data_IF_954509401730
#
_entry.id   IF_954509401730
#
_cell.length_a   1.000
_cell.length_b   1.000
_cell.length_c   1.000
_cell.angle_alpha   90.00
_cell.angle_beta   90.00
_cell.angle_gamma   90.00
#
_symmetry.space_group_name_H-M   'P 1'
#
loop_
_entity.id
_entity.type
_entity.pdbx_description
1 polymer ?
#
# COMPACT_ATOMS: atom_id res chain seq x y z
N UNK A 1 4.74 12.94 26.58
CA UNK A 1 4.89 11.36 27.01
C UNK A 1 5.70 11.45 28.02
N UNK A 2 7.19 11.21 27.61
CA UNK A 2 8.36 11.22 28.01
C UNK A 2 8.64 12.28 29.48
N UNK A 3 8.16 13.08 29.13
CA UNK A 3 8.33 14.68 30.33
C UNK A 3 7.52 14.33 31.12
N UNK A 4 5.98 14.21 31.20
CA UNK A 4 5.63 13.51 31.77
C UNK A 4 5.90 12.61 32.99
N UNK A 5 6.39 11.45 32.62
CA UNK A 5 6.86 10.47 33.08
C UNK A 5 8.26 10.71 33.97
N UNK A 6 8.67 11.50 33.39
CA UNK A 6 9.70 12.57 34.36
C UNK A 6 9.33 13.05 35.38
N UNK A 7 8.11 13.90 35.18
CA UNK A 7 7.61 14.98 35.98
C UNK A 7 7.43 13.99 37.73
N UNK A 8 6.88 12.57 37.11
CA UNK A 8 6.29 11.73 38.12
C UNK A 8 7.43 11.15 38.77
N UNK A 9 8.39 11.32 38.41
CA UNK A 9 9.80 10.00 38.92
C UNK A 9 9.69 8.96 38.80
N UNK A 10 8.51 8.33 37.24
CA UNK A 10 8.41 7.11 36.80
C UNK A 10 9.60 6.65 35.31
N UNK A 11 10.64 6.03 35.95
CA UNK A 11 11.64 5.31 35.34
C UNK A 11 11.22 4.00 34.58
N UNK A 12 10.93 4.38 33.23
CA UNK A 12 10.24 2.87 32.28
C UNK A 12 11.25 2.01 32.42
N UNK A 13 12.64 1.57 31.84
CA UNK A 13 13.41 0.78 32.07
C UNK A 13 13.38 -0.01 33.05
N UNK A 14 13.13 0.51 34.20
CA UNK A 14 13.19 -0.21 35.48
C UNK A 14 11.53 -0.72 36.34
N UNK A 15 10.83 -0.38 35.13
CA UNK A 15 9.14 -0.57 35.22
C UNK A 15 9.22 -2.40 35.34
N UNK A 16 8.27 -3.11 35.83
CA UNK A 16 8.06 -4.50 35.86
C UNK A 16 7.63 -4.34 34.27
N UNK A 17 7.74 -6.22 33.31
CA UNK A 17 6.91 -6.72 32.75
C UNK A 17 5.36 -5.97 32.59
N UNK A 18 4.57 -5.41 32.13
CA UNK A 18 2.87 -4.98 32.08
C UNK A 18 2.16 -6.07 30.98
N UNK A 19 0.41 -6.27 31.41
CA UNK A 19 0.24 -6.76 30.30
C UNK A 19 -0.81 -5.71 29.47
N UNK A 20 -0.39 -5.99 27.76
CA UNK A 20 -1.76 -5.22 27.02
C UNK A 20 -3.18 -5.37 27.20
N UNK A 21 -4.00 -4.68 27.27
CA UNK A 21 -5.49 -5.03 27.03
C UNK A 21 -6.02 -5.50 25.63
N UNK A 22 -7.01 -6.73 25.97
CA UNK A 22 -7.27 -6.79 24.28
C UNK A 22 -8.50 -6.16 23.99
N UNK A 23 -7.94 -5.20 22.97
CA UNK A 23 -9.98 -4.49 22.72
C UNK A 23 -10.76 -5.22 22.12
N UNK A 24 -10.77 -6.39 21.98
CA UNK A 24 -11.56 -7.08 21.51
C UNK A 24 -12.22 -8.15 22.52
N UNK A 25 -11.69 -8.13 23.54
CA UNK A 25 -11.67 -9.23 24.95
C UNK A 25 -11.45 -10.49 24.21
N UNK A 26 -10.76 -10.57 23.39
CA UNK A 26 -10.20 -11.91 22.85
C UNK A 26 -9.03 -12.62 22.64
N UNK A 27 -8.37 -13.91 23.47
CA UNK A 27 -7.40 -14.04 23.83
C UNK A 27 -6.65 -13.23 25.05
N UNK A 28 -5.39 -13.56 25.11
CA UNK A 28 -4.51 -12.39 25.85
C UNK A 28 -3.46 -11.75 25.32
N UNK A 29 -3.03 -10.08 25.71
CA UNK A 29 -1.85 -9.53 24.95
C UNK A 29 -2.48 -8.76 23.67
N UNK A 30 -1.92 -7.54 23.11
CA UNK A 30 -2.35 -6.91 22.37
C UNK A 30 -3.06 -7.25 21.28
N UNK A 31 -3.83 -8.55 20.80
CA UNK A 31 -4.43 -9.09 19.94
C UNK A 31 -3.86 -9.15 18.73
N UNK A 32 -2.32 -9.15 18.50
CA UNK A 32 -1.55 -8.94 17.32
C UNK A 32 -1.02 -10.53 17.57
N UNK A 33 -0.55 -11.33 15.91
CA UNK A 33 0.28 -12.30 15.97
C UNK A 33 1.68 -11.74 15.98
N UNK A 34 2.20 -13.00 16.91
CA UNK A 34 3.92 -12.56 16.50
C UNK A 34 4.27 -13.01 14.96
N UNK A 35 5.09 -11.67 14.87
CA UNK A 35 6.07 -11.23 13.21
C UNK A 35 5.54 -10.31 12.90
N UNK A 36 6.08 -9.32 11.71
CA UNK A 36 6.11 -8.68 11.26
C UNK A 36 5.40 -8.40 9.85
N UNK A 37 4.64 -7.40 9.41
CA UNK A 37 4.10 -7.45 8.16
C UNK A 37 4.43 -6.14 6.99
N UNK A 38 5.89 -5.86 7.20
CA UNK A 38 6.46 -5.06 6.32
C UNK A 38 5.71 -3.62 6.64
N UNK A 39 4.66 -2.97 7.33
CA UNK A 39 4.00 -2.30 6.93
C UNK A 39 2.67 -2.39 6.36
N UNK A 40 1.69 -0.93 6.55
CA UNK A 40 0.54 -1.10 6.10
C UNK A 40 0.35 -1.43 4.81
N UNK A 41 1.21 -0.31 3.51
CA UNK A 41 1.21 -0.44 2.56
C UNK A 41 1.61 -2.12 1.74
N UNK A 42 2.91 -2.68 2.72
CA UNK A 42 3.55 -3.98 2.21
C UNK A 42 2.39 -4.95 2.13
N UNK A 43 1.53 -4.72 3.57
CA UNK A 43 0.37 -6.05 3.63
C UNK A 43 -0.59 -5.84 2.77
N UNK A 44 -0.94 -4.72 2.27
CA UNK A 44 -1.85 -4.39 1.59
C UNK A 44 -1.73 -5.40 0.42
N UNK A 45 -0.63 -4.75 -0.54
CA UNK A 45 -0.08 -4.97 -1.70
C UNK A 45 0.22 -6.53 -1.66
N UNK A 46 0.70 -7.10 -0.64
CA UNK A 46 0.55 -8.56 0.19
C UNK A 46 -0.51 -9.21 -0.59
N UNK A 47 -1.42 -8.95 0.25
CA UNK A 47 -2.90 -9.57 0.28
C UNK A 47 -3.46 -9.70 -1.56
N UNK A 48 -3.31 -8.61 -1.90
CA UNK A 48 -3.91 -8.30 -3.29
C UNK A 48 -2.89 -9.42 -3.98
N UNK A 49 -1.70 -9.59 -3.77
CA UNK A 49 -0.88 -10.62 -4.60
C UNK A 49 -1.09 -11.72 -4.50
N UNK A 50 -1.63 -12.08 -3.43
CA UNK A 50 -1.56 -13.60 -3.02
C UNK A 50 -2.77 -14.19 -3.67
N UNK A 51 -4.02 -12.93 -3.45
CA UNK A 51 -5.61 -12.71 -4.09
C UNK A 51 -5.12 -13.60 -5.67
N UNK A 52 -4.24 -12.85 -6.13
CA UNK A 52 -4.47 -12.47 -7.69
C UNK A 52 -3.40 -13.77 -8.46
N UNK A 53 -2.25 -14.29 -7.49
CA UNK A 53 -1.29 -15.32 -8.07
C UNK A 53 -1.81 -16.89 -7.22
N UNK A 54 -2.17 -16.93 -6.20
CA UNK A 54 -2.39 -17.77 -5.39
C UNK A 54 -0.80 -18.53 -4.83
N UNK A 55 0.08 -17.44 -4.76
CA UNK A 55 1.45 -17.93 -4.56
C UNK A 55 1.90 -16.48 -3.59
N UNK A 56 2.52 -17.50 -2.46
CA UNK A 56 3.11 -16.70 -1.55
C UNK A 56 4.03 -15.64 -1.73
N UNK A 57 3.81 -14.21 -1.45
CA UNK A 57 4.50 -12.77 -1.74
C UNK A 57 5.96 -12.70 -1.15
N UNK A 58 6.99 -12.43 -1.62
CA UNK A 58 7.82 -12.09 -0.82
C UNK A 58 8.14 -10.66 -1.06
N UNK A 59 8.42 -9.93 0.21
CA UNK A 59 8.88 -8.29 0.30
C UNK A 59 9.06 -7.66 -0.50
N UNK A 60 8.07 -6.83 -1.04
CA UNK A 60 8.60 -6.24 -2.41
C UNK A 60 10.25 -5.07 -2.37
N UNK A 61 10.63 -5.52 -3.02
CA UNK A 61 12.40 -4.42 -2.85
C UNK A 61 11.96 -3.56 -3.69
N UNK A 62 12.36 -2.26 -2.78
CA UNK A 62 12.32 -1.09 -3.01
C UNK A 62 13.27 -0.32 -3.47
N UNK A 63 13.42 0.51 -4.35
CA UNK A 63 14.88 0.90 -4.58
C UNK A 63 15.07 2.27 -5.01
N UNK A 64 15.76 3.44 -4.87
CA UNK A 64 15.59 4.69 -4.74
C UNK A 64 15.27 5.52 -6.24
N UNK A 65 14.31 6.38 -6.53
CA UNK A 65 14.33 6.55 -7.92
C UNK A 65 15.05 7.53 -8.03
N UNK A 66 15.94 7.00 -8.87
CA UNK A 66 16.70 8.40 -10.09
C UNK A 66 16.31 9.90 -10.20
N UNK A 67 17.52 10.68 -9.73
CA UNK A 67 17.03 12.13 -9.86
C UNK A 67 15.46 12.55 -8.90
N UNK A 68 14.85 11.59 -7.92
CA UNK A 68 13.84 11.95 -7.34
C UNK A 68 14.40 11.74 -5.94
N UNK A 69 14.82 12.66 -5.04
CA UNK A 69 15.64 12.08 -3.65
C UNK A 69 13.76 12.37 -3.18
N UNK A 70 14.32 11.08 -1.98
CA UNK A 70 12.88 10.55 -0.97
C UNK A 70 12.12 10.12 -1.56
N UNK A 71 12.07 9.29 -3.08
CA UNK A 71 11.01 8.90 -3.21
C UNK A 71 11.80 7.66 -3.69
N UNK A 72 11.31 6.16 -3.51
CA UNK A 72 11.45 4.95 -3.86
C UNK A 72 10.11 4.47 -4.65
N UNK A 73 10.72 3.43 -5.22
CA UNK A 73 10.29 2.67 -6.21
C UNK A 73 10.09 0.82 -6.18
N UNK A 74 8.82 0.21 -6.46
CA UNK A 74 9.30 -1.15 -6.74
C UNK A 74 8.50 -1.39 -8.24
N UNK A 75 8.66 -2.25 -8.34
CA UNK A 75 8.06 -3.45 -9.65
C UNK A 75 7.47 -4.56 -8.66
N UNK A 76 6.03 -5.03 -9.14
CA UNK A 76 5.85 -6.06 -8.41
C UNK A 76 4.59 -6.82 -9.64
N UNK A 77 5.65 -8.08 -10.46
CA UNK A 77 4.95 -8.60 -11.04
C UNK A 77 3.56 -9.39 -10.48
N UNK A 78 2.32 -9.26 -11.38
CA UNK A 78 1.38 -9.89 -11.21
C UNK A 78 0.92 -11.23 -12.06
N UNK A 79 1.20 -12.48 -12.00
CA UNK A 79 0.46 -13.43 -12.94
C UNK A 79 -0.35 -14.02 -12.24
N UNK A 80 -1.79 -13.91 -12.71
CA UNK A 80 -2.97 -14.72 -12.40
C UNK A 80 -2.85 -16.10 -12.09
N UNK A 81 -3.40 -16.53 -11.56
CA UNK A 81 -3.26 -17.86 -11.12
C UNK A 81 -3.85 -18.47 -12.08
N UNK A 82 -3.85 -19.92 -12.42
CA UNK A 82 -4.59 -20.54 -13.56
C UNK A 82 -6.00 -20.78 -13.01
N UNK A 83 -7.10 -20.98 -14.24
CA UNK A 83 -8.07 -21.08 -14.09
C UNK A 83 -8.69 -19.95 -12.97
N UNK A 84 -8.62 -18.80 -12.44
CA UNK A 84 -8.70 -17.71 -12.00
C UNK A 84 -9.83 -16.62 -12.87
N UNK A 85 -10.38 -15.83 -12.16
CA UNK A 85 -11.60 -15.11 -12.62
C UNK A 85 -10.09 -13.84 -13.10
N UNK A 86 -9.09 -13.70 -12.37
CA UNK A 86 -7.97 -12.58 -13.14
C UNK A 86 -7.53 -13.56 -14.39
N UNK A 87 -7.01 -14.17 -14.31
CA UNK A 87 -6.46 -15.04 -15.67
C UNK A 87 -7.79 -15.02 -16.67
N UNK A 88 -8.64 -15.22 -16.67
CA UNK A 88 -9.64 -14.76 -17.56
C UNK A 88 -9.93 -13.43 -18.38
N UNK A 89 -9.71 -12.55 -17.40
CA UNK A 89 -9.65 -11.35 -16.92
C UNK A 89 -8.58 -10.76 -18.40
N UNK A 90 -7.47 -10.94 -18.37
CA UNK A 90 -5.74 -10.36 -18.71
C UNK A 90 -6.03 -11.31 -20.22
N UNK A 91 -6.59 -12.87 -20.57
CA UNK A 91 -6.50 -13.45 -21.44
C UNK A 91 -7.76 -12.58 -22.41
N UNK A 92 -9.25 -12.12 -22.42
CA UNK A 92 -9.81 -11.14 -22.81
C UNK A 92 -9.16 -10.13 -23.25
N UNK A 93 -8.11 -9.32 -22.16
CA UNK A 93 -7.84 -7.82 -22.63
C UNK A 93 -6.66 -8.61 -23.46
N UNK A 94 -5.63 -9.38 -23.57
CA UNK A 94 -4.85 -9.48 -24.45
C UNK A 94 -5.31 -10.02 -26.03
N UNK A 95 -6.75 -10.59 -25.91
CA UNK A 95 -7.61 -11.56 -26.87
C UNK A 95 -7.90 -9.81 -27.71
N UNK A 96 -8.42 -8.81 -27.13
CA UNK A 96 -8.73 -7.77 -27.62
C UNK A 96 -7.49 -6.54 -27.90
N UNK A 97 -6.48 -6.37 -27.78
CA UNK A 97 -5.47 -5.60 -27.74
C UNK A 97 -4.67 -6.27 -28.94
N UNK A 98 -4.94 -7.66 -29.10
CA UNK A 98 -4.28 -8.33 -30.50
C UNK A 98 -5.21 -8.49 -31.79
N UNK A 99 -6.68 -7.95 -31.32
CA UNK A 99 -7.67 -7.52 -32.15
C UNK A 99 -7.05 -6.01 -32.86
N UNK A 100 -7.13 -5.30 -32.30
CA UNK A 100 -7.03 -3.57 -32.09
C UNK A 100 -6.03 -3.23 -32.56
N UNK A 101 -4.64 -3.99 -32.40
CA UNK A 101 -3.53 -4.54 -33.08
C UNK A 101 -3.44 -4.45 -34.85
N UNK A 102 -4.26 -5.71 -34.79
CA UNK A 102 -4.53 -6.34 -36.12
C UNK A 102 -5.08 -5.10 -36.92
N UNK A 103 -6.34 -4.84 -36.50
CA UNK A 103 -7.40 -3.29 -37.09
C UNK A 103 -6.47 -2.37 -37.09
N UNK A 104 -5.66 -2.11 -35.91
CA UNK A 104 -4.46 -0.37 -36.39
C UNK A 104 -3.16 -1.06 -37.85
N UNK A 105 -3.24 -2.15 -37.30
CA UNK A 105 -2.21 -2.51 -39.20
C UNK A 105 -2.83 -2.64 -40.33
N UNK A 106 -4.35 -2.76 -40.31
CA UNK A 106 -4.95 -2.95 -41.37
C UNK A 106 -5.34 -1.11 -41.83
N UNK A 107 -5.34 -0.56 -40.67
CA UNK A 107 -5.89 1.07 -40.95
C UNK A 107 -4.62 2.02 -41.31
N UNK A 108 -3.09 1.82 -41.12
CA UNK A 108 -2.32 2.35 -41.75
C UNK A 108 -2.49 3.01 -42.84
N UNK A 109 -2.74 4.49 -42.79
CA UNK A 109 -3.15 4.94 -43.38
C UNK A 109 -3.54 6.21 -42.46
N UNK A 110 -3.46 6.78 -41.47
CA UNK A 110 -3.65 7.75 -40.70
C UNK A 110 -3.20 7.85 -38.83
N UNK A 111 -2.63 8.91 -38.68
CA UNK A 111 -2.32 8.46 -37.01
C UNK A 111 -3.53 8.75 -36.13
N UNK A 112 -3.86 7.49 -35.71
CA UNK A 112 -4.92 7.48 -34.66
C UNK A 112 -4.17 7.55 -32.80
N UNK A 113 -4.43 8.62 -32.67
CA UNK A 113 -4.31 8.72 -31.40
C UNK A 113 -6.10 8.29 -30.48
N UNK A 114 -5.28 7.23 -30.12
CA UNK A 114 -6.26 6.00 -29.01
C UNK A 114 -6.82 6.73 -28.06
N UNK A 115 -8.11 6.08 -28.38
CA UNK A 115 -9.16 7.16 -27.54
C UNK A 115 -8.85 7.93 -25.70
N UNK A 116 -9.27 8.83 -25.56
CA UNK A 116 -9.01 9.12 -24.28
C UNK A 116 -10.40 8.59 -23.20
N UNK A 117 -9.75 7.56 -22.07
CA UNK A 117 -10.57 6.74 -21.43
C UNK A 117 -10.43 7.56 -20.42
N UNK A 118 -11.06 8.92 -19.73
CA UNK A 118 -11.04 9.11 -18.88
C UNK A 118 -10.76 10.78 -18.29
N UNK A 119 -11.60 12.03 -18.23
CA UNK A 119 -11.11 13.29 -17.96
C UNK A 119 -10.51 13.37 -16.72
N UNK A 120 -9.76 12.71 -15.88
CA UNK A 120 -9.18 12.71 -14.67
C UNK A 120 -7.86 13.43 -14.95
N UNK A 121 -7.48 14.55 -13.18
CA UNK A 121 -6.17 15.09 -13.26
C UNK A 121 -4.97 13.86 -13.45
N UNK A 122 -4.86 12.82 -12.85
CA UNK A 122 -3.63 11.75 -13.48
C UNK A 122 -4.33 10.86 -14.69
N UNK A 123 -4.04 10.80 -15.78
CA UNK A 123 -4.66 9.98 -16.72
C UNK A 123 -3.28 8.22 -16.38
N UNK A 124 -4.50 7.23 -16.35
CA UNK A 124 -4.20 6.11 -16.10
C UNK A 124 -3.97 5.26 -17.32
N UNK A 125 -2.48 4.77 -17.52
CA UNK A 125 -2.12 4.14 -18.89
C UNK A 125 -3.03 3.15 -19.36
N UNK A 126 -3.66 2.63 -18.90
CA UNK A 126 -3.47 0.89 -19.06
C UNK A 126 -2.87 -0.01 -18.13
N UNK A 127 -1.63 0.18 -17.57
CA UNK A 127 -0.75 -0.38 -16.92
C UNK A 127 -0.09 -1.56 -17.71
N UNK A 128 1.05 -1.87 -17.04
CA UNK A 128 2.28 -2.15 -17.87
C UNK A 128 2.09 -3.54 -17.77
N UNK A 129 1.48 -4.31 -18.89
CA UNK A 129 0.82 -5.48 -19.19
C UNK A 129 2.24 -5.94 -19.72
N UNK A 130 2.51 -7.49 -19.39
CA UNK A 130 3.80 -8.24 -20.11
C UNK A 130 3.10 -9.37 -20.50
N UNK A 131 3.88 -10.83 -21.38
CA UNK A 131 3.70 -11.70 -22.02
C UNK A 131 4.61 -12.47 -21.55
N UNK A 132 4.75 -13.78 -21.43
CA UNK A 132 5.54 -14.67 -21.18
C UNK A 132 5.83 -16.08 -22.46
N UNK A 133 6.89 -16.37 -22.65
CA UNK A 133 6.90 -17.39 -24.29
C UNK A 133 5.61 -18.49 -23.98
N UNK A 134 5.73 -18.84 -22.14
CA UNK A 134 4.77 -20.32 -22.31
C UNK A 134 3.55 -19.67 -22.29
N UNK A 135 3.37 -18.84 -23.25
CA UNK A 135 2.22 -18.03 -22.96
C UNK A 135 1.28 -17.61 -21.76
N UNK A 136 1.55 -17.59 -20.72
CA UNK A 136 1.04 -16.78 -19.54
C UNK A 136 1.82 -15.39 -19.83
N UNK A 137 0.36 -14.20 -19.36
CA UNK A 137 1.10 -13.23 -18.97
C UNK A 137 0.31 -12.64 -17.91
N UNK A 138 0.34 -11.48 -17.87
CA UNK A 138 0.45 -10.75 -16.58
C UNK A 138 0.40 -8.96 -16.39
N UNK A 139 -0.09 -8.49 -15.19
CA UNK A 139 0.28 -7.12 -14.83
C UNK A 139 1.40 -6.47 -14.50
N UNK A 140 2.40 -5.64 -14.59
CA UNK A 140 3.43 -4.99 -13.38
C UNK A 140 2.53 -4.22 -12.83
N UNK A 141 2.80 -4.25 -11.55
CA UNK A 141 1.87 -3.11 -10.48
C UNK A 141 3.36 -2.09 -10.35
N UNK A 142 3.26 -1.06 -10.78
CA UNK A 142 4.22 0.02 -10.16
C UNK A 142 3.73 0.52 -8.71
N UNK A 143 4.69 0.73 -8.23
CA UNK A 143 4.38 1.36 -6.39
C UNK A 143 5.81 2.24 -6.16
N UNK A 144 5.26 3.22 -5.71
CA UNK A 144 6.00 4.31 -5.18
C UNK A 144 5.49 4.83 -3.99
N UNK A 145 6.81 5.29 -3.25
CA UNK A 145 6.70 5.51 -1.79
C UNK A 145 7.57 7.19 -2.00
N UNK A 146 6.48 7.89 -1.25
CA UNK A 146 7.40 9.12 -0.66
C UNK A 146 7.23 10.09 0.35
N UNK A 147 8.43 10.08 0.84
CA UNK A 147 8.58 10.65 2.39
C UNK A 147 8.55 12.49 1.85
N UNK A 148 7.76 13.08 2.78
CA UNK A 148 8.01 14.40 2.60
C UNK A 148 7.17 15.08 1.70
N UNK A 149 5.79 16.12 1.88
CA UNK A 149 5.24 16.98 1.31
C UNK A 149 5.46 17.63 0.03
N UNK A 150 6.79 17.88 0.24
CA UNK A 150 7.63 18.53 -0.97
C UNK A 150 7.56 17.56 -1.82
N UNK A 151 8.62 16.09 -1.75
CA UNK A 151 8.64 15.30 -2.34
C UNK A 151 7.54 14.93 -3.40
N UNK A 152 6.32 14.37 -2.48
CA UNK A 152 5.13 14.14 -2.52
C UNK A 152 4.84 15.26 -4.32
N UNK A 153 4.99 16.24 -3.75
CA UNK A 153 4.24 17.46 -4.72
C UNK A 153 4.67 17.22 -6.28
N UNK A 154 6.28 17.48 -6.19
CA UNK A 154 7.09 16.68 -6.84
C UNK A 154 6.50 15.82 -8.04
N UNK A 155 6.00 14.33 -7.35
CA UNK A 155 5.84 13.09 -7.74
C UNK A 155 4.53 13.39 -8.38
N UNK A 156 3.31 14.06 -7.64
CA UNK A 156 2.34 14.09 -8.29
C UNK A 156 2.69 15.10 -9.63
N UNK A 157 2.88 16.30 -9.98
CA UNK A 157 3.21 16.96 -10.52
C UNK A 157 3.87 15.78 -12.26
N UNK A 158 4.78 15.15 -11.88
CA UNK A 158 5.20 14.33 -12.87
C UNK A 158 4.25 13.29 -13.38
N UNK A 159 3.40 12.69 -12.34
CA UNK A 159 2.23 12.05 -12.50
C UNK A 159 1.05 12.69 -13.00
N UNK A 160 0.92 13.72 -13.51
CA UNK A 160 -0.08 14.85 -14.13
C UNK A 160 0.62 15.14 -15.25
N UNK A 161 1.84 14.94 -15.66
CA UNK A 161 2.65 15.33 -17.29
C UNK A 161 2.47 14.21 -17.83
N UNK A 162 2.95 12.66 -17.22
CA UNK A 162 2.89 11.70 -17.37
C UNK A 162 4.26 11.28 -17.58
N UNK A 163 5.17 11.95 -17.20
CA UNK A 163 6.43 11.41 -16.84
C UNK A 163 6.86 10.35 -16.33
N UNK A 164 5.94 10.37 -15.01
CA UNK A 164 6.21 9.38 -13.92
C UNK A 164 4.71 8.57 -13.88
N UNK A 165 4.94 7.51 -13.45
CA UNK A 165 3.71 6.25 -13.91
C UNK A 165 3.74 5.56 -12.95
N UNK A 166 2.55 5.59 -12.05
CA UNK A 166 2.45 4.50 -11.17
C UNK A 166 0.87 4.31 -10.15
N UNK A 167 0.85 2.80 -9.99
CA UNK A 167 -0.71 2.33 -9.86
C UNK A 167 -0.95 2.42 -8.63
N UNK A 168 0.14 2.67 -7.53
CA UNK A 168 -0.05 2.83 -6.45
C UNK A 168 0.61 3.65 -5.30
N UNK A 169 0.58 4.55 -4.72
CA UNK A 169 1.47 5.28 -4.30
C UNK A 169 0.98 5.49 -3.32
N UNK A 170 1.83 5.49 -1.83
CA UNK A 170 2.14 6.02 -0.53
C UNK A 170 3.08 7.43 -0.19
N UNK A 171 2.05 8.11 0.66
CA UNK A 171 3.02 9.34 0.38
C UNK A 171 2.88 9.71 2.35
N UNK A 172 3.91 10.00 2.80
CA UNK A 172 3.98 10.39 4.05
C UNK A 172 4.78 11.91 4.23
N UNK A 173 3.68 12.19 5.57
CA UNK A 173 4.07 13.78 5.03
C UNK A 173 5.56 14.51 5.95
N UNK A 174 5.65 13.69 6.84
CA UNK A 174 7.68 14.03 7.11
C UNK A 174 7.64 12.61 8.81
N UNK A 175 9.17 12.71 8.84
CA UNK A 175 9.12 11.65 9.76
C UNK A 175 8.80 11.62 11.41
N UNK A 176 8.73 10.64 11.96
CA UNK A 176 8.12 10.92 13.24
C UNK A 176 8.86 11.72 14.39
N UNK A 177 8.53 12.59 14.92
CA UNK A 177 8.75 13.38 15.82
C UNK A 177 10.69 13.68 15.90
N UNK A 178 10.93 15.08 15.54
CA UNK A 178 12.14 15.27 15.26
C UNK A 178 13.26 14.73 16.11
N UNK A 179 13.97 13.49 15.84
CA UNK A 179 15.11 12.67 16.96
C UNK A 179 15.98 13.81 17.04
N UNK A 180 16.46 13.85 18.73
CA UNK A 180 17.22 14.77 19.27
C UNK A 180 18.86 14.72 18.25
N UNK A 181 18.88 13.88 16.94
CA UNK A 181 19.75 13.91 15.97
C UNK A 181 19.89 12.90 15.35
N UNK A 182 19.96 13.48 13.78
CA UNK A 182 19.91 12.49 12.90
C UNK A 182 19.95 11.26 12.77
N UNK A 183 21.27 11.03 13.75
CA UNK A 183 22.00 9.54 14.16
C UNK A 183 20.37 8.73 14.54
N UNK A 184 19.66 9.29 15.68
CA UNK A 184 19.13 8.83 16.29
C UNK A 184 17.83 8.32 15.76
N UNK A 185 17.38 8.92 14.35
CA UNK A 185 16.43 8.73 13.59
C UNK A 185 16.87 7.10 12.94
N UNK A 186 18.02 7.25 12.37
CA UNK A 186 18.65 5.73 11.81
C UNK A 186 18.35 4.80 12.73
N UNK A 187 19.50 4.74 14.04
CA UNK A 187 18.87 3.51 15.03
C UNK A 187 17.79 3.43 15.74
N UNK A 188 16.75 4.33 15.31
CA UNK A 188 15.44 3.93 15.83
C UNK A 188 14.80 3.05 14.44
N UNK A 189 15.30 3.73 13.16
CA UNK A 189 14.33 3.14 12.65
C UNK A 189 15.45 1.61 11.84
N UNK A 190 16.38 1.31 12.38
CA UNK A 190 17.53 0.04 12.53
C UNK A 190 17.01 -0.76 13.47
N UNK A 191 16.42 -0.38 14.54
CA UNK A 191 15.73 -1.13 16.10
C UNK A 191 14.28 -1.48 15.50
N UNK A 192 13.93 -1.13 14.70
CA UNK A 192 12.09 -1.25 14.08
C UNK A 192 12.48 -2.33 13.67
N UNK A 193 13.40 -2.45 12.10
CA UNK A 193 13.88 -3.32 11.29
C UNK A 193 14.67 -4.35 11.62
N UNK A 194 15.38 -4.49 13.00
CA UNK A 194 15.82 -5.49 13.40
C UNK A 194 14.91 -6.38 14.22
N UNK A 195 13.59 -5.45 15.00
CA UNK A 195 12.63 -6.04 15.30
C UNK A 195 11.34 -6.74 14.54
N UNK A 196 11.44 -5.85 13.25
CA UNK A 196 10.84 -6.89 11.90
C UNK A 196 11.63 -7.78 11.14
N UNK A 197 12.83 -8.14 11.13
CA UNK A 197 13.68 -8.85 10.36
C UNK A 197 13.89 -10.47 11.24
N UNK A 198 13.20 -10.41 12.38
CA UNK A 198 14.10 -11.54 13.46
C UNK A 198 12.45 -12.43 13.40
N UNK A 199 10.66 -11.99 13.50
CA UNK A 199 9.72 -12.58 13.34
C UNK A 199 9.42 -12.93 12.26
N UNK A 200 8.78 -14.40 11.96
CA UNK A 200 8.25 -15.08 11.00
C UNK A 200 6.73 -13.71 10.17
N UNK A 201 6.98 -13.19 9.00
CA UNK A 201 6.05 -13.03 8.24
C UNK A 201 4.58 -13.54 8.11
N UNK A 202 3.76 -12.24 8.95
CA UNK A 202 2.29 -12.55 9.39
C UNK A 202 1.64 -11.63 8.67
N UNK A 203 0.01 -12.33 8.49
CA UNK A 203 -1.06 -12.32 7.36
C UNK A 203 -1.77 -11.34 8.40
N UNK A 204 -2.37 -10.35 7.83
CA UNK A 204 -3.86 -9.59 9.29
C UNK A 204 -5.14 -10.64 8.72
N UNK A 205 -5.51 -11.40 7.66
CA UNK A 205 -6.16 -12.43 7.37
C UNK A 205 -5.97 -13.52 8.33
N UNK A 206 -5.05 -13.69 8.80
CA UNK A 206 -4.97 -15.09 9.54
C UNK A 206 -4.82 -15.19 10.74
N UNK A 207 -5.45 -13.29 11.87
CA UNK A 207 -5.27 -13.23 12.75
C UNK A 207 -6.71 -13.92 13.33
N UNK A 208 -6.89 -14.69 14.15
CA UNK A 208 -8.30 -15.11 14.65
C UNK A 208 -8.92 -13.73 14.89
N UNK A 209 -8.28 -12.63 16.46
CA UNK A 209 -9.24 -11.15 16.88
C UNK A 209 -10.02 -11.15 15.46
N UNK A 210 -8.92 -10.94 14.36
CA UNK A 210 -9.98 -10.26 12.91
C UNK A 210 -10.49 -11.01 12.35
N UNK A 211 -10.69 -12.12 12.50
CA UNK A 211 -11.67 -12.97 11.77
C UNK A 211 -12.42 -12.93 12.22
N UNK A 212 -12.78 -13.08 13.91
CA UNK A 212 -14.04 -13.14 14.27
C UNK A 212 -15.04 -11.85 14.61
N UNK A 213 -14.24 -10.52 14.74
CA UNK A 213 -14.51 -9.31 14.72
C UNK A 213 -15.54 -9.31 12.71
N UNK A 214 -14.49 -9.48 11.69
CA UNK A 214 -15.53 -9.87 10.70
C UNK A 214 -16.75 -10.62 10.49
N UNK A 215 -16.49 -12.14 11.23
CA UNK A 215 -17.16 -13.02 10.98
C UNK A 215 -18.59 -12.25 12.14
N UNK A 216 -18.55 -11.78 13.30
CA UNK A 216 -19.53 -11.70 14.39
C UNK A 216 -20.15 -10.48 13.87
N UNK A 217 -19.19 -9.25 13.74
CA UNK A 217 -19.51 -7.80 13.64
C UNK A 217 -19.17 -7.08 12.34
N UNK A 218 -18.75 -7.09 11.52
CA UNK A 218 -18.50 -6.22 10.53
C UNK A 218 -18.90 -6.98 9.19
N UNK A 219 -19.02 -8.08 9.11
CA UNK A 219 -19.08 -9.33 7.81
C UNK A 219 -18.28 -8.98 6.28
N UNK A 220 -18.39 -8.92 5.95
CA UNK A 220 -17.30 -8.69 4.59
C UNK A 220 -16.43 -7.41 4.66
N UNK A 221 -14.98 -7.34 4.38
CA UNK A 221 -14.21 -6.54 3.92
C UNK A 221 -14.93 -5.48 2.74
N UNK A 222 -14.99 -4.04 2.69
CA UNK A 222 -16.30 -3.58 1.84
C UNK A 222 -17.73 -3.58 2.06
N UNK A 223 -18.06 -4.36 2.98
CA UNK A 223 -19.15 -4.54 3.53
C UNK A 223 -19.76 -3.01 3.98
N UNK A 224 -21.26 -3.05 3.88
CA UNK A 224 -21.92 -1.13 4.53
C UNK A 224 -21.66 -0.53 5.90
N UNK A 225 -21.54 -2.60 6.64
CA UNK A 225 -20.39 -1.57 7.86
C UNK A 225 -19.62 -1.53 8.66
N UNK A 226 -18.56 -2.21 7.17
CA UNK A 226 -16.85 -1.84 7.45
C UNK A 226 -16.85 -0.64 6.70
N UNK A 227 -17.85 -0.04 5.94
CA UNK A 227 -17.72 0.97 5.30
C UNK A 227 -18.09 2.43 5.80
N UNK A 228 -19.03 2.03 6.69
CA UNK A 228 -19.75 2.97 7.76
C UNK A 228 -18.67 3.42 8.67
N UNK A 229 -18.11 2.17 9.35
CA UNK A 229 -16.87 1.85 10.27
C UNK A 229 -15.56 2.54 10.65
N UNK A 230 -14.82 2.02 9.15
CA UNK A 230 -13.65 1.99 9.12
C UNK A 230 -13.48 2.69 7.51
N UNK A 231 -13.99 2.88 6.82
CA UNK A 231 -13.81 4.22 5.45
C UNK A 231 -14.50 5.67 6.24
N UNK A 232 -13.41 6.31 5.28
CA UNK A 232 -13.60 7.86 5.65
C UNK A 232 -13.58 8.74 4.25
N UNK A 233 -14.26 9.72 4.20
CA UNK A 233 -13.92 10.61 3.07
C UNK A 233 -13.41 12.14 3.57
N UNK A 234 -13.17 12.67 1.96
CA UNK A 234 -12.56 13.69 1.94
C UNK A 234 -13.37 14.64 1.35
N UNK A 235 -13.47 15.92 1.75
CA UNK A 235 -13.98 17.42 1.89
C UNK A 235 -12.63 17.82 0.79
N UNK A 236 -13.59 18.65 0.02
CA UNK A 236 -12.67 19.48 -1.19
C UNK A 236 -12.63 21.13 -0.06
N UNK A 237 -11.05 21.86 -0.41
CA UNK A 237 -10.67 22.66 0.72
C UNK A 237 -10.40 22.54 2.07
N UNK A 238 -10.56 21.04 2.51
CA UNK A 238 -10.45 20.49 4.17
C UNK A 238 -11.38 20.53 4.87
N UNK A 239 -11.42 20.80 6.13
CA UNK A 239 -12.27 21.23 7.06
C UNK A 239 -11.95 22.30 7.40
N UNK A 240 -13.08 23.09 7.97
CA UNK A 240 -13.07 24.23 8.69
C UNK A 240 -12.79 23.91 10.20
N UNK A 241 -12.01 24.35 10.89
CA UNK A 241 -11.66 24.77 12.07
C UNK A 241 -12.28 25.29 12.74
N UNK A 242 -13.20 24.95 13.06
CA UNK A 242 -14.42 25.51 14.27
C UNK A 242 -13.51 25.99 15.27
N UNK A 243 -12.82 27.21 15.61
CA UNK A 243 -12.87 27.88 16.59
C UNK A 243 -13.54 27.25 18.04
N UNK A 244 -13.39 26.44 18.35
CA UNK A 244 -13.52 26.13 19.92
C UNK A 244 -13.26 26.80 21.01
N UNK A 245 -12.90 27.88 20.59
CA UNK A 245 -12.98 29.22 21.96
C UNK A 245 -14.10 29.10 22.33
N UNK A 246 -14.67 28.78 23.42
CA UNK A 246 -15.53 29.00 24.73
C UNK A 246 -14.96 28.15 25.93
#
# INVERSE_FOLDING_TARGET
>A
LPSREQERGIALPELPEGEWDVPLGLGSGAAGLFGTTGGVMEAALRTAYEIVTKAAAAAPHLSEVRGMDGIKEASVQLVPAEGSRFAELVAARLKGSAEAAAAASVAAGGAASAAAAGQGAIQWDGGQGFSREDGKGGLTLRVAVANGLGNAKKLITKMQSGEAKFDFVEIMSASPAPPTSRCAAAKRQAALYDLDERPALRRSHENPAVGQIYAEFLGEPLSHRAHELLHTHYVAGGVEEKDEKK
#
